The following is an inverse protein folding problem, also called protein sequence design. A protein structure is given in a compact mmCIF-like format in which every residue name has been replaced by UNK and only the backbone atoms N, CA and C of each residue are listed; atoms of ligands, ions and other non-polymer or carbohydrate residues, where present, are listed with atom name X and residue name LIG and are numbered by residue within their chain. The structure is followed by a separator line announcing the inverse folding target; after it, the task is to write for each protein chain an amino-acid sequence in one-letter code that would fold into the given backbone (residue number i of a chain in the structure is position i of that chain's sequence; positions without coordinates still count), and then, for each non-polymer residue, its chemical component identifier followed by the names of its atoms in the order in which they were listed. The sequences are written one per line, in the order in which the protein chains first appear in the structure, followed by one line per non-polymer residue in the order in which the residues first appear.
data_IF_880288102600
#
_entry.id   IF_880288102600
#
_cell.length_a   1.000
_cell.length_b   1.000
_cell.length_c   1.000
_cell.angle_alpha   90.00
_cell.angle_beta   90.00
_cell.angle_gamma   90.00
#
_symmetry.space_group_name_H-M   'P 1'
#
loop_
_entity.id
_entity.type
_entity.pdbx_description
1 polymer ?
#
# COMPACT_ATOMS: atom_id res chain seq x y z
N UNK A 1 25.94 81.44 5.91
CA UNK A 1 25.60 80.67 4.64
C UNK A 1 26.57 79.47 4.61
N UNK A 2 26.13 77.89 5.10
CA UNK A 2 26.33 76.96 5.02
C UNK A 2 26.47 76.27 3.96
N UNK A 3 27.72 75.92 3.17
CA UNK A 3 27.66 74.66 1.72
C UNK A 3 27.17 73.45 1.88
N UNK A 4 25.93 72.56 1.16
CA UNK A 4 25.31 71.66 1.61
C UNK A 4 26.39 70.85 0.44
N UNK A 5 26.86 69.46 2.10
CA UNK A 5 27.63 68.49 1.62
C UNK A 5 26.62 67.63 0.69
N UNK A 6 27.01 67.65 -0.66
CA UNK A 6 26.16 67.04 -1.94
C UNK A 6 27.50 66.05 -2.30
N UNK A 7 27.88 64.68 -1.07
CA UNK A 7 28.24 63.46 -2.20
C UNK A 7 28.08 62.38 -1.23
N UNK A 8 27.01 61.57 -1.81
CA UNK A 8 26.77 60.16 -0.76
C UNK A 8 27.55 59.57 -2.02
N UNK A 9 28.96 59.34 -1.14
CA UNK A 9 29.47 58.00 -1.71
C UNK A 9 28.84 56.49 -1.68
N UNK A 10 27.68 56.12 -2.69
CA UNK A 10 27.38 54.49 -2.54
C UNK A 10 28.39 54.06 -2.98
N UNK A 11 28.46 53.34 -1.81
CA UNK A 11 29.86 52.21 -2.00
C UNK A 11 29.07 50.84 -2.26
N UNK A 12 29.88 50.76 -3.91
CA UNK A 12 29.11 49.62 -4.75
C UNK A 12 30.05 48.66 -4.39
N UNK A 13 29.37 47.80 -3.73
CA UNK A 13 29.99 46.11 -3.18
C UNK A 13 30.49 45.31 -4.78
N UNK A 14 31.66 45.49 -4.27
CA UNK A 14 32.38 44.24 -5.64
C UNK A 14 31.86 43.27 -5.84
N UNK A 15 31.76 42.85 -6.98
CA UNK A 15 31.52 40.90 -6.69
C UNK A 15 32.20 39.91 -5.62
N UNK A 16 33.69 39.90 -5.53
CA UNK A 16 33.87 39.80 -4.38
C UNK A 16 33.41 39.81 -2.97
N UNK A 17 33.43 41.19 -2.52
CA UNK A 17 32.50 41.49 -1.18
C UNK A 17 31.60 40.63 -0.94
N UNK A 18 30.25 40.31 -2.66
CA UNK A 18 29.52 40.20 -2.33
C UNK A 18 29.01 38.57 -2.00
N UNK A 19 29.89 37.96 -2.61
CA UNK A 19 30.72 36.56 -2.41
C UNK A 19 31.06 36.02 -1.43
N UNK A 20 32.10 37.23 -0.45
CA UNK A 20 32.34 36.76 0.94
C UNK A 20 31.10 36.56 2.07
N UNK A 21 30.60 37.79 1.55
CA UNK A 21 29.66 38.63 2.63
C UNK A 21 28.69 37.13 2.44
N UNK A 22 28.46 36.43 1.21
CA UNK A 22 27.40 35.40 1.03
C UNK A 22 27.94 34.22 1.34
N UNK A 23 29.53 33.80 1.54
CA UNK A 23 29.97 32.79 2.35
C UNK A 23 29.48 33.08 4.01
N UNK A 24 29.90 34.36 4.38
CA UNK A 24 29.88 34.37 5.68
C UNK A 24 28.26 34.20 6.22
N UNK A 25 26.89 34.89 5.40
CA UNK A 25 26.10 34.57 5.95
C UNK A 25 25.31 32.96 5.85
N UNK A 26 26.23 32.57 5.01
CA UNK A 26 25.46 30.69 4.54
C UNK A 26 26.61 29.75 5.48
N UNK A 27 28.15 30.40 6.18
CA UNK A 27 28.87 29.93 6.89
C UNK A 27 27.80 30.37 8.11
N UNK A 28 27.40 31.25 8.56
CA UNK A 28 26.87 31.70 10.06
C UNK A 28 25.71 31.11 10.40
N UNK A 29 24.68 30.84 9.12
CA UNK A 29 23.61 30.09 9.00
C UNK A 29 23.60 28.59 9.42
N UNK A 30 24.63 27.87 8.70
CA UNK A 30 25.24 26.42 8.95
C UNK A 30 25.76 26.33 10.47
N UNK A 31 26.49 27.25 11.17
CA UNK A 31 26.80 27.05 12.45
C UNK A 31 25.70 27.20 13.24
N UNK A 32 24.88 27.94 12.96
CA UNK A 32 23.91 28.34 14.18
C UNK A 32 22.70 26.79 14.18
N UNK A 33 23.00 26.61 12.97
CA UNK A 33 21.85 25.36 12.35
C UNK A 33 22.17 23.89 12.52
N UNK A 34 24.03 24.10 13.47
CA UNK A 34 24.57 22.55 12.93
C UNK A 34 23.90 21.49 13.31
N UNK A 35 23.69 21.50 14.77
CA UNK A 35 22.49 19.87 15.19
C UNK A 35 20.96 20.25 13.97
N UNK A 36 20.53 20.28 13.66
CA UNK A 36 19.43 20.58 12.73
C UNK A 36 20.07 19.62 11.31
N UNK A 37 21.39 20.21 11.07
CA UNK A 37 21.95 20.11 9.78
C UNK A 37 22.45 18.85 9.82
N UNK A 38 23.31 18.19 11.37
CA UNK A 38 23.60 16.95 11.56
C UNK A 38 22.79 15.93 11.73
N UNK A 39 21.49 16.26 12.09
CA UNK A 39 20.30 15.05 11.96
C UNK A 39 19.69 15.06 10.27
N UNK A 40 19.84 16.08 10.11
CA UNK A 40 19.09 15.48 8.53
C UNK A 40 20.53 15.12 8.00
N UNK A 41 21.72 15.11 7.82
CA UNK A 41 22.46 14.26 7.24
C UNK A 41 22.54 12.79 7.87
N UNK A 42 22.27 12.46 8.94
CA UNK A 42 22.12 11.10 9.37
C UNK A 42 20.83 10.81 8.93
N UNK A 43 19.60 11.18 8.89
CA UNK A 43 18.41 10.86 8.44
C UNK A 43 18.67 10.38 7.35
N UNK A 44 19.33 11.28 5.96
CA UNK A 44 20.00 11.18 4.72
C UNK A 44 20.31 10.07 4.44
N UNK A 45 21.69 9.62 5.74
CA UNK A 45 22.66 8.80 5.47
C UNK A 45 21.95 7.23 5.38
N UNK A 46 20.68 7.24 6.75
CA UNK A 46 20.16 6.14 7.10
C UNK A 46 19.31 5.67 5.90
N UNK A 47 18.59 6.81 4.81
CA UNK A 47 17.86 6.21 3.84
C UNK A 47 18.85 6.33 2.66
N UNK A 48 20.11 6.55 2.80
CA UNK A 48 21.13 5.83 1.73
C UNK A 48 21.55 4.40 2.02
N UNK A 49 21.94 4.29 3.25
CA UNK A 49 22.21 2.57 3.97
C UNK A 49 21.25 1.75 3.48
N UNK A 50 19.55 1.67 3.87
CA UNK A 50 18.70 1.64 3.40
C UNK A 50 18.09 0.99 1.73
N UNK A 51 19.07 1.90 0.47
CA UNK A 51 18.66 1.93 -0.69
C UNK A 51 17.58 2.72 -1.01
N UNK A 52 16.52 3.63 0.21
CA UNK A 52 16.11 4.35 -0.31
C UNK A 52 16.07 5.52 -1.44
N UNK A 53 17.26 5.99 -1.23
CA UNK A 53 17.69 6.84 -1.77
C UNK A 53 17.91 6.78 -3.38
N UNK A 54 18.38 5.53 -3.77
CA UNK A 54 18.30 4.82 -4.75
C UNK A 54 16.86 4.30 -6.03
N UNK A 55 16.50 3.60 -4.72
CA UNK A 55 14.93 3.18 -5.19
C UNK A 55 14.09 5.04 -5.40
N UNK A 56 14.36 5.72 -4.56
CA UNK A 56 13.76 7.22 -4.88
C UNK A 56 14.20 7.59 -6.27
N UNK A 57 15.95 8.05 -6.49
CA UNK A 57 16.07 8.18 -7.73
C UNK A 57 15.76 7.16 -8.75
N UNK A 58 15.60 5.98 -8.42
CA UNK A 58 15.47 5.22 -9.89
C UNK A 58 13.91 5.37 -10.37
N UNK A 59 13.02 5.67 -9.06
CA UNK A 59 11.24 5.79 -9.59
C UNK A 59 11.69 7.10 -10.17
N UNK A 60 12.04 8.37 -9.62
CA UNK A 60 12.30 9.75 -10.68
C UNK A 60 12.82 9.85 -11.88
N UNK A 61 14.02 8.67 -11.95
CA UNK A 61 14.52 8.22 -13.43
C UNK A 61 13.16 7.42 -14.37
N UNK A 62 12.59 6.34 -13.29
CA UNK A 62 11.97 5.49 -14.17
C UNK A 62 10.43 5.95 -14.46
N UNK A 63 10.13 7.47 -14.06
CA UNK A 63 8.92 7.88 -13.75
C UNK A 63 7.98 7.85 -15.18
N UNK A 64 8.57 7.84 -16.68
CA UNK A 64 8.13 7.24 -17.57
C UNK A 64 7.76 6.05 -18.00
N UNK A 65 8.58 5.08 -18.12
CA UNK A 65 8.57 3.61 -18.07
C UNK A 65 7.85 2.98 -17.09
N UNK A 66 8.16 3.15 -15.88
CA UNK A 66 7.06 2.20 -14.80
C UNK A 66 5.52 2.92 -14.27
N UNK A 67 5.57 3.90 -14.17
CA UNK A 67 4.08 4.36 -14.39
C UNK A 67 3.23 3.96 -15.44
N UNK A 68 3.79 4.11 -16.39
CA UNK A 68 2.98 3.82 -17.36
C UNK A 68 2.55 2.38 -17.84
N UNK A 69 3.71 1.30 -17.96
CA UNK A 69 3.48 -0.15 -17.73
C UNK A 69 3.02 -0.55 -16.78
N UNK A 70 2.97 -0.49 -15.79
CA UNK A 70 2.03 -0.37 -14.35
C UNK A 70 0.73 -0.08 -14.45
N UNK A 71 0.66 1.35 -14.46
CA UNK A 71 -0.61 1.87 -15.10
C UNK A 71 -1.82 1.24 -15.99
N UNK A 72 -1.10 0.75 -17.33
CA UNK A 72 -1.65 0.25 -18.54
C UNK A 72 -1.62 -1.40 -17.95
N UNK A 73 -0.76 -1.74 -17.13
CA UNK A 73 -1.14 -3.23 -16.53
C UNK A 73 -2.50 -3.63 -15.68
N UNK A 74 -2.18 -2.65 -14.98
CA UNK A 74 -3.05 -2.73 -13.55
C UNK A 74 -4.24 -2.25 -13.93
N UNK A 75 -4.41 -1.41 -15.23
CA UNK A 75 -5.56 -1.04 -15.70
C UNK A 75 -6.60 -1.75 -16.72
N UNK A 76 -6.25 -3.00 -16.61
CA UNK A 76 -6.82 -4.29 -17.38
C UNK A 76 -7.56 -4.65 -16.42
N UNK A 77 -9.06 -5.06 -17.70
CA UNK A 77 -10.18 -5.53 -16.80
C UNK A 77 -9.94 -6.82 -16.03
N UNK A 78 -8.94 -7.68 -15.94
CA UNK A 78 -8.51 -8.67 -15.28
C UNK A 78 -8.10 -8.23 -13.56
N UNK A 79 -8.11 -6.81 -13.95
CA UNK A 79 -7.35 -6.28 -12.31
C UNK A 79 -8.23 -5.18 -11.55
N UNK A 80 -9.26 -5.01 -12.24
CA UNK A 80 -10.09 -3.80 -11.76
C UNK A 80 -10.92 -4.22 -10.70
N UNK A 81 -11.45 -5.90 -10.71
CA UNK A 81 -11.94 -6.40 -9.36
C UNK A 81 -10.76 -6.22 -7.94
N UNK A 82 -9.82 -6.66 -8.35
CA UNK A 82 -8.46 -6.51 -7.40
C UNK A 82 -8.33 -4.92 -7.14
N UNK A 83 -8.34 -4.54 -7.89
CA UNK A 83 -8.16 -2.44 -7.16
C UNK A 83 -9.27 -2.41 -6.65
N UNK A 84 -10.69 -2.44 -6.79
CA UNK A 84 -11.68 -2.35 -6.55
C UNK A 84 -11.80 -2.40 -4.97
N UNK A 85 -11.36 -3.82 -5.07
CA UNK A 85 -11.45 -4.40 -3.46
C UNK A 85 -10.83 -3.80 -3.03
N UNK A 86 -9.36 -3.77 -3.40
CA UNK A 86 -7.58 -4.25 -2.46
C UNK A 86 -8.10 -3.31 -1.16
N UNK A 87 -8.61 -1.89 -1.06
CA UNK A 87 -8.69 -1.75 0.65
C UNK A 87 -9.83 -2.46 1.44
N UNK A 88 -10.57 -3.46 1.14
CA UNK A 88 -11.59 -3.96 1.96
C UNK A 88 -10.90 -4.68 2.00
N UNK A 89 -10.31 -5.56 1.64
CA UNK A 89 -9.38 -6.88 1.49
C UNK A 89 -8.52 -6.73 2.41
N UNK A 90 -7.57 -5.44 2.56
CA UNK A 90 -7.11 -4.84 3.78
C UNK A 90 -7.15 -4.87 5.24
N UNK A 91 -9.01 -4.37 5.24
CA UNK A 91 -9.41 -4.47 6.96
C UNK A 91 -9.71 -5.99 6.91
N UNK A 92 -10.01 -6.64 5.65
CA UNK A 92 -10.24 -8.40 6.25
C UNK A 92 -8.75 -9.25 6.38
N UNK A 93 -8.20 -8.92 5.91
CA UNK A 93 -6.93 -9.61 6.74
C UNK A 93 -6.44 -8.95 8.28
N UNK A 94 -6.56 -7.99 8.90
CA UNK A 94 -6.24 -7.80 9.96
C UNK A 94 -6.65 -9.05 10.83
N UNK A 95 -8.23 -9.08 10.41
CA UNK A 95 -8.96 -9.64 11.38
C UNK A 95 -9.45 -11.52 11.17
N UNK A 96 -8.81 -11.54 9.98
CA UNK A 96 -8.56 -13.08 9.78
C UNK A 96 -7.41 -13.75 9.14
N UNK A 97 -7.11 -15.05 10.08
CA UNK A 97 -6.42 -15.73 9.51
C UNK A 97 -6.29 -16.48 7.98
N UNK A 98 -5.59 -16.12 7.30
CA UNK A 98 -5.13 -16.14 5.67
C UNK A 98 -5.05 -17.45 5.75
N UNK A 99 -4.75 -18.75 6.43
CA UNK A 99 -4.51 -20.17 5.92
C UNK A 99 -5.47 -20.41 6.08
N UNK A 100 -6.72 -20.42 6.95
CA UNK A 100 -7.66 -20.97 7.35
C UNK A 100 -9.15 -20.46 6.23
N UNK A 101 -8.45 -19.17 5.99
CA UNK A 101 -9.51 -18.54 5.07
C UNK A 101 -9.58 -19.45 3.57
N UNK A 102 -7.98 -19.13 2.96
CA UNK A 102 -8.08 -19.85 1.74
C UNK A 102 -7.97 -21.38 1.74
N UNK A 103 -8.08 -22.02 3.03
CA UNK A 103 -8.87 -23.16 2.88
C UNK A 103 -10.12 -23.55 2.89
N UNK A 104 -11.01 -22.67 3.34
CA UNK A 104 -11.94 -22.27 3.39
C UNK A 104 -12.98 -22.02 1.99
N UNK A 105 -12.21 -20.83 1.28
CA UNK A 105 -12.67 -20.32 -0.04
C UNK A 105 -12.03 -21.59 -1.18
N UNK A 106 -11.17 -22.37 -0.89
CA UNK A 106 -10.95 -23.49 -1.88
C UNK A 106 -11.87 -24.71 -1.56
N UNK A 107 -12.11 -24.92 -0.32
CA UNK A 107 -13.49 -25.98 -0.64
C UNK A 107 -14.84 -25.74 -0.96
N UNK A 108 -15.06 -23.99 -0.75
CA UNK A 108 -16.48 -23.79 -1.45
C UNK A 108 -16.52 -23.64 -2.51
N UNK A 109 -15.20 -22.91 -3.45
CA UNK A 109 -15.36 -23.41 -4.78
C UNK A 109 -15.13 -24.63 -5.81
N UNK A 110 -14.69 -25.82 -4.65
CA UNK A 110 -15.13 -27.06 -5.04
C UNK A 110 -16.48 -27.06 -5.10
N UNK A 111 -17.14 -26.78 -4.20
CA UNK A 111 -18.30 -26.94 -4.04
C UNK A 111 -19.06 -26.51 -4.93
N UNK A 112 -18.96 -25.13 -5.26
CA UNK A 112 -19.62 -24.59 -6.19
C UNK A 112 -19.18 -25.05 -7.64
N UNK A 113 -18.44 -25.72 -8.02
CA UNK A 113 -17.98 -26.75 -9.15
C UNK A 113 -18.91 -27.84 -9.17
N UNK A 114 -18.78 -28.59 -8.51
CA UNK A 114 -19.84 -29.90 -8.29
C UNK A 114 -21.47 -29.33 -8.31
N UNK A 115 -21.91 -28.05 -7.87
CA UNK A 115 -23.26 -27.83 -8.03
C UNK A 115 -23.01 -27.20 -9.69
N UNK A 116 -22.40 -26.60 -9.70
CA UNK A 116 -22.75 -26.01 -11.53
C UNK A 116 -22.77 -27.58 -12.11
N UNK A 117 -22.48 -28.74 -11.67
CA UNK A 117 -22.51 -29.39 -12.95
C UNK A 117 -23.77 -30.67 -11.97
N UNK A 118 -24.17 -30.56 -11.16
CA UNK A 118 -25.38 -30.78 -11.30
C UNK A 118 -26.66 -30.94 -11.68
N UNK A 119 -27.95 -31.74 -12.07
CA UNK A 119 -28.74 -31.05 -12.95
C UNK A 119 -30.01 -30.23 -12.06
N UNK A 120 -30.22 -29.03 -13.00
CA UNK A 120 -30.88 -27.84 -12.47
C UNK A 120 -32.37 -28.48 -12.14
N UNK A 121 -32.66 -29.30 -12.54
CA UNK A 121 -34.11 -29.65 -12.62
C UNK A 121 -34.23 -30.79 -11.40
N UNK A 122 -33.23 -31.31 -10.91
CA UNK A 122 -32.95 -32.64 -10.12
C UNK A 122 -33.40 -31.97 -8.35
N UNK A 123 -34.11 -32.14 -7.91
CA UNK A 123 -34.99 -32.13 -6.39
C UNK A 123 -34.61 -33.14 -5.72
N UNK A 124 -34.28 -32.57 -4.57
CA UNK A 124 -33.61 -33.74 -3.13
C UNK A 124 -35.10 -34.23 -3.11
N UNK A 125 -35.20 -35.45 -3.07
CA UNK A 125 -36.29 -36.28 -2.47
C UNK A 125 -36.54 -36.63 -0.89
N UNK A 126 -37.33 -36.71 -0.21
CA UNK A 126 -37.38 -37.25 1.04
C UNK A 126 -36.00 -38.86 0.86
N UNK A 127 -36.60 -39.68 0.22
CA UNK A 127 -35.85 -40.30 0.18
C UNK A 127 -34.52 -40.52 0.05
N UNK A 128 -34.07 -39.39 -0.59
CA UNK A 128 -32.54 -38.62 -0.92
C UNK A 128 -31.79 -37.96 0.15
N UNK A 129 -32.70 -37.15 0.63
CA UNK A 129 -32.07 -37.00 1.87
C UNK A 129 -31.82 -38.33 3.13
N UNK A 130 -32.48 -39.33 3.42
CA UNK A 130 -32.57 -40.05 3.63
C UNK A 130 -30.96 -40.84 3.35
N UNK A 131 -31.06 -40.79 2.23
CA UNK A 131 -29.37 -41.49 1.33
C UNK A 131 -28.57 -40.52 2.42
N UNK A 132 -28.66 -39.62 2.16
CA UNK A 132 -27.80 -38.28 2.69
C UNK A 132 -27.17 -38.86 4.06
N UNK A 133 -28.28 -38.55 4.53
CA UNK A 133 -27.93 -39.16 6.58
C UNK A 133 -27.61 -40.46 6.66
N UNK A 134 -27.83 -41.47 5.85
CA UNK A 134 -26.79 -42.40 6.22
C UNK A 134 -25.16 -42.69 5.54
N UNK A 135 -24.88 -42.10 4.87
CA UNK A 135 -23.66 -42.13 4.62
C UNK A 135 -22.82 -40.54 5.23
N UNK A 136 -21.50 -41.64 5.78
CA UNK A 136 -20.87 -40.99 6.86
C UNK A 136 -20.34 -39.71 6.17
N UNK A 137 -19.90 -39.57 5.38
CA UNK A 137 -19.02 -38.03 4.92
C UNK A 137 -19.84 -37.06 4.30
N UNK A 138 -21.27 -37.20 4.05
CA UNK A 138 -22.43 -36.41 4.07
C UNK A 138 -22.95 -36.01 5.00
N UNK A 139 -23.50 -36.93 5.98
CA UNK A 139 -23.58 -36.91 7.19
C UNK A 139 -22.75 -35.85 8.08
N UNK A 140 -21.36 -36.29 8.22
CA UNK A 140 -20.73 -35.35 8.60
C UNK A 140 -20.26 -33.93 8.08
N UNK A 141 -20.46 -33.73 6.61
CA UNK A 141 -20.53 -32.64 6.07
C UNK A 141 -21.62 -31.58 6.35
N UNK A 142 -22.59 -32.18 6.30
CA UNK A 142 -24.33 -32.16 6.67
C UNK A 142 -24.12 -31.21 8.31
N UNK A 143 -23.85 -31.98 9.15
CA UNK A 143 -22.95 -31.29 11.02
C UNK A 143 -22.32 -30.15 10.87
N UNK A 144 -21.05 -30.39 10.46
CA UNK A 144 -20.28 -29.32 9.89
C UNK A 144 -21.02 -27.88 9.85
N UNK A 145 -21.76 -28.11 8.61
CA UNK A 145 -22.63 -26.91 7.95
C UNK A 145 -23.54 -26.32 8.99
N UNK A 146 -24.18 -27.25 9.67
CA UNK A 146 -25.11 -26.74 11.04
C UNK A 146 -24.77 -26.07 11.82
N UNK A 147 -23.31 -26.36 12.20
CA UNK A 147 -22.77 -26.02 13.48
C UNK A 147 -22.35 -24.76 12.87
N UNK A 148 -21.58 -24.72 11.63
CA UNK A 148 -21.27 -23.35 11.34
C UNK A 148 -22.61 -22.09 11.13
N UNK A 149 -23.75 -22.64 10.76
CA UNK A 149 -24.92 -21.71 10.41
C UNK A 149 -25.42 -21.50 11.96
N UNK A 150 -25.15 -22.49 13.37
CA UNK A 150 -25.54 -22.19 14.51
C UNK A 150 -23.91 -20.94 15.53
N UNK A 151 -23.11 -20.86 14.54
CA UNK A 151 -22.07 -20.25 15.09
C UNK A 151 -22.72 -18.79 14.53
N UNK A 152 -22.69 -18.42 13.43
CA UNK A 152 -23.29 -17.23 12.57
C UNK A 152 -24.30 -16.88 13.35
N UNK A 153 -25.64 -17.57 13.73
CA UNK A 153 -26.59 -17.07 14.71
C UNK A 153 -26.50 -16.30 15.92
N UNK A 154 -25.06 -17.35 16.43
CA UNK A 154 -24.56 -16.16 18.11
C UNK A 154 -24.02 -15.14 17.87
N UNK A 155 -23.41 -14.79 16.96
CA UNK A 155 -22.62 -13.73 16.71
C UNK A 155 -23.66 -12.82 16.03
#
# INVERSE_FOLDING_TARGET
MAERITKINRIQKTDEQIKQESLDEVTTAIAENKESILKAINIISTLDDAKLLDALSGAVKGRGVIANKFAVELNKDQYSGLISNMASLVFLLGDLDVDDLSTTLNKVNKGLRVANQANPNQKTSITGLMGILKDDEMNRSLTYMLNLLKGMSRG
#
